data_IF_147174768621
#
_entry.id   IF_147174768621
#
_cell.length_a   1.000
_cell.length_b   1.000
_cell.length_c   1.000
_cell.angle_alpha   90.00
_cell.angle_beta   90.00
_cell.angle_gamma   90.00
#
_symmetry.space_group_name_H-M   'P 1'
#
loop_
_entity.id
_entity.type
_entity.pdbx_description
1 polymer ?
#
# COMPACT_ATOMS: atom_id res chain seq x y z
N UNK A 1 18.47 -24.66 10.40
CA UNK A 1 18.00 -23.12 9.84
C UNK A 1 17.20 -22.46 11.02
N UNK A 2 17.91 -21.25 11.08
CA UNK A 2 17.38 -20.46 12.07
C UNK A 2 15.85 -19.91 11.60
N UNK A 3 15.05 -19.41 12.64
CA UNK A 3 13.35 -19.38 12.78
C UNK A 3 13.61 -18.05 11.31
N UNK A 4 14.07 -17.31 11.11
CA UNK A 4 14.10 -16.17 10.61
C UNK A 4 14.98 -16.19 8.73
N UNK A 5 15.65 -17.49 8.65
CA UNK A 5 15.45 -18.40 7.60
C UNK A 5 14.25 -18.99 7.12
N UNK A 6 13.67 -19.62 7.84
CA UNK A 6 12.68 -20.24 7.68
C UNK A 6 11.43 -19.23 7.18
N UNK A 7 11.59 -18.50 7.94
CA UNK A 7 10.78 -16.70 7.56
C UNK A 7 10.64 -16.59 6.38
N UNK A 8 12.04 -16.06 5.60
CA UNK A 8 12.09 -15.86 4.09
C UNK A 8 11.74 -17.18 3.36
N UNK A 9 12.31 -17.99 4.15
CA UNK A 9 12.06 -19.00 2.51
C UNK A 9 10.79 -19.10 2.18
N UNK A 10 9.88 -19.26 3.77
CA UNK A 10 8.58 -18.78 3.03
C UNK A 10 7.55 -17.76 2.79
N UNK A 11 8.46 -16.73 2.53
CA UNK A 11 8.23 -15.63 2.10
C UNK A 11 8.39 -15.80 0.73
N UNK A 12 9.55 -16.00 0.04
CA UNK A 12 10.26 -16.16 -1.37
C UNK A 12 9.42 -17.09 -1.71
N UNK A 13 8.91 -18.19 -1.22
CA UNK A 13 7.75 -19.36 -1.93
C UNK A 13 6.50 -18.52 -2.14
N UNK A 14 5.68 -17.45 -1.47
CA UNK A 14 4.25 -17.69 -1.68
C UNK A 14 4.58 -15.82 -2.48
N UNK A 15 5.30 -15.37 -2.69
CA UNK A 15 5.56 -14.09 -3.05
C UNK A 15 5.54 -14.53 -5.31
N UNK A 16 5.72 -15.23 -5.54
CA UNK A 16 5.03 -15.38 -7.17
C UNK A 16 3.52 -15.50 -7.24
N UNK A 17 2.99 -16.34 -6.12
CA UNK A 17 1.58 -16.32 -6.29
C UNK A 17 0.48 -14.85 -5.23
N UNK A 18 1.45 -14.43 -5.17
CA UNK A 18 1.06 -12.91 -4.54
C UNK A 18 1.07 -11.82 -5.75
N UNK A 19 1.95 -11.62 -6.51
CA UNK A 19 2.25 -11.06 -7.67
C UNK A 19 0.80 -11.15 -8.48
N UNK A 20 0.60 -12.74 -9.33
CA UNK A 20 -0.31 -13.46 -10.27
C UNK A 20 -1.91 -12.60 -8.70
N UNK A 21 -2.11 -12.91 -8.02
CA UNK A 21 -3.49 -12.80 -7.22
C UNK A 21 -3.60 -11.01 -7.56
N UNK A 22 -2.79 -10.56 -6.78
CA UNK A 22 -2.71 -9.14 -6.91
C UNK A 22 -2.54 -8.47 -8.54
N UNK A 23 -2.37 -9.15 -9.59
CA UNK A 23 -2.54 -8.65 -11.23
C UNK A 23 -3.99 -9.11 -11.13
N UNK A 24 -4.64 -9.73 -10.76
CA UNK A 24 -6.01 -9.74 -10.94
C UNK A 24 -7.04 -9.32 -9.95
N UNK A 25 -6.68 -8.88 -9.51
CA UNK A 25 -6.93 -7.86 -8.54
C UNK A 25 -7.23 -6.25 -9.00
N UNK A 26 -6.28 -6.14 -9.52
CA UNK A 26 -5.53 -4.91 -9.82
C UNK A 26 -6.19 -4.95 -11.14
N UNK A 27 -6.47 -6.14 -11.88
CA UNK A 27 -7.26 -5.32 -13.19
C UNK A 27 -8.61 -5.29 -13.25
N UNK A 28 -9.45 -6.07 -12.34
CA UNK A 28 -10.18 -6.01 -11.47
C UNK A 28 -10.56 -4.49 -11.32
N UNK A 29 -10.16 -4.01 -10.39
CA UNK A 29 -10.05 -2.53 -9.73
C UNK A 29 -9.90 -1.28 -11.00
N UNK A 30 -9.69 -1.60 -12.05
CA UNK A 30 -8.88 -0.79 -12.82
C UNK A 30 -10.36 -0.85 -13.88
N UNK A 31 -11.18 -1.66 -14.12
CA UNK A 31 -12.49 -1.15 -14.37
C UNK A 31 -13.37 -0.39 -14.14
N UNK A 32 -13.46 -0.30 -12.85
CA UNK A 32 -13.92 0.86 -11.76
C UNK A 32 -15.74 0.64 -11.85
N UNK A 33 -15.76 -0.11 -12.25
CA UNK A 33 -17.21 -1.29 -12.37
C UNK A 33 -18.07 -1.38 -10.71
N UNK A 34 -16.95 -1.05 -9.78
CA UNK A 34 -17.75 -1.50 -8.48
C UNK A 34 -16.53 -0.63 -7.29
N UNK A 35 -17.02 -0.10 -5.83
CA UNK A 35 -16.26 0.04 -4.98
C UNK A 35 -14.81 -0.98 -4.89
N UNK A 36 -13.78 -0.56 -4.61
CA UNK A 36 -12.74 -1.43 -4.60
C UNK A 36 -12.79 -2.50 -3.44
N UNK A 37 -13.56 -1.86 -2.53
CA UNK A 37 -13.68 -3.01 -0.90
C UNK A 37 -14.33 -4.39 -1.26
N UNK A 38 -15.51 -3.68 -2.10
CA UNK A 38 -16.53 -5.14 -2.66
C UNK A 38 -15.57 -6.00 -3.56
N UNK A 39 -14.89 -5.25 -4.49
CA UNK A 39 -14.11 -6.13 -5.29
C UNK A 39 -12.92 -7.03 -5.13
N UNK A 40 -12.40 -6.86 -4.10
CA UNK A 40 -11.16 -7.46 -3.16
C UNK A 40 -12.31 -8.34 -2.51
N UNK A 41 -13.27 -8.02 -2.05
CA UNK A 41 -14.02 -8.84 -0.95
C UNK A 41 -14.37 -10.39 -1.62
N UNK A 42 -14.92 -9.71 -3.05
CA UNK A 42 -15.28 -10.85 -3.96
C UNK A 42 -14.13 -11.40 -4.31
N UNK A 43 -13.05 -11.10 -4.30
CA UNK A 43 -12.02 -11.99 -5.12
C UNK A 43 -11.08 -13.21 -4.06
N UNK A 44 -11.19 -12.43 -2.80
CA UNK A 44 -11.41 -12.65 -1.22
C UNK A 44 -12.59 -14.42 -1.04
N UNK A 45 -13.86 -14.12 -1.28
CA UNK A 45 -14.19 -15.34 -1.35
C UNK A 45 -14.26 -16.29 -2.05
N UNK A 46 -14.08 -15.56 -3.24
CA UNK A 46 -13.34 -16.91 -4.57
C UNK A 46 -12.20 -17.38 -4.32
N UNK A 47 -11.09 -17.06 -3.61
CA UNK A 47 -10.15 -17.40 -3.00
C UNK A 47 -9.86 -18.03 -1.50
N UNK A 48 -10.64 -18.92 -1.32
CA UNK A 48 -10.83 -19.21 0.64
C UNK A 48 -9.87 -19.97 1.09
N UNK A 49 -8.74 -20.28 0.05
CA UNK A 49 -7.49 -21.14 0.59
C UNK A 49 -6.60 -19.72 1.10
N UNK A 50 -6.16 -18.42 0.31
CA UNK A 50 -5.73 -17.71 1.20
C UNK A 50 -5.85 -17.24 2.46
N UNK A 51 -4.52 -17.18 3.21
CA UNK A 51 -4.48 -17.01 4.44
C UNK A 51 -4.87 -15.54 5.21
N UNK A 52 -4.91 -15.40 6.45
CA UNK A 52 -5.07 -14.34 6.49
C UNK A 52 -3.67 -13.27 6.16
N UNK A 53 -2.77 -13.86 6.39
CA UNK A 53 -1.87 -12.41 6.04
C UNK A 53 -1.47 -12.09 4.58
N UNK A 54 -2.04 -13.48 3.86
CA UNK A 54 -1.78 -13.11 2.00
C UNK A 54 -3.37 -11.98 1.80
N UNK A 55 -4.37 -12.35 2.44
CA UNK A 55 -4.95 -11.39 2.27
C UNK A 55 -4.71 -10.15 2.79
N UNK A 56 -4.42 -9.65 3.74
CA UNK A 56 -3.58 -8.55 4.33
C UNK A 56 -2.79 -7.96 3.15
N UNK A 57 -1.55 -8.99 2.93
CA UNK A 57 -0.69 -8.33 1.74
C UNK A 57 -1.51 -7.69 0.58
N UNK A 58 -2.23 -8.38 -0.33
CA UNK A 58 -3.26 -8.49 -1.46
C UNK A 58 -4.17 -7.01 -1.14
N UNK A 59 -4.88 -6.62 -0.30
CA UNK A 59 -5.40 -5.77 0.48
C UNK A 59 -4.63 -4.69 0.23
N UNK A 60 -3.67 -4.58 0.99
CA UNK A 60 -2.52 -3.24 1.35
C UNK A 60 -2.47 -3.18 -0.28
N UNK A 61 -1.84 -4.03 -0.99
CA UNK A 61 -0.89 -3.68 -2.08
C UNK A 61 -1.92 -2.58 -3.23
N UNK A 62 -3.41 -3.32 -3.04
CA UNK A 62 -4.41 -2.68 -3.94
C UNK A 62 -4.64 -1.65 -3.77
N UNK A 63 -5.01 -1.43 -2.13
CA UNK A 63 -5.06 0.35 -2.17
C UNK A 63 -4.02 1.02 -2.08
N UNK A 64 -2.95 0.32 -1.67
CA UNK A 64 -1.95 1.75 -2.81
C UNK A 64 -1.19 1.82 -3.34
N UNK A 65 -1.96 0.51 -4.78
CA UNK A 65 -2.11 0.82 -6.05
C UNK A 65 -3.06 2.16 -6.41
N UNK A 66 -4.34 1.96 -5.98
CA UNK A 66 -5.19 3.05 -6.33
C UNK A 66 -4.79 4.43 -5.36
N UNK A 67 -4.11 4.73 -4.49
CA UNK A 67 -4.09 5.79 -4.13
C UNK A 67 -2.66 6.46 -5.37
N UNK A 68 -2.16 5.23 -5.21
CA UNK A 68 -0.77 5.76 -6.37
C UNK A 68 -0.90 5.12 -7.59
N UNK A 69 -1.98 5.19 -8.34
CA UNK A 69 -2.48 4.71 -9.76
C UNK A 69 -1.80 5.82 -10.59
N UNK A 70 -1.72 6.63 -10.89
CA UNK A 70 -1.47 7.23 -12.01
C UNK A 70 0.49 7.57 -11.55
N UNK A 71 0.77 7.48 -11.33
CA UNK A 71 2.44 7.12 -10.39
C UNK A 71 2.85 5.61 -11.04
N UNK A 72 2.47 4.61 -10.62
CA UNK A 72 2.44 3.23 -11.17
C UNK A 72 1.83 3.00 -12.68
N UNK A 73 0.91 3.84 -12.55
CA UNK A 73 0.75 3.18 -13.97
C UNK A 73 1.45 3.90 -15.62
N UNK A 74 1.92 5.22 -14.75
CA UNK A 74 2.75 5.32 -16.08
C UNK A 74 4.38 4.67 -15.92
N UNK A 75 4.93 4.92 -14.96
CA UNK A 75 5.81 3.70 -14.59
C UNK A 75 6.20 2.18 -15.17
N UNK A 76 4.84 1.88 -15.23
CA UNK A 76 4.32 0.51 -15.71
C UNK A 76 4.90 0.55 -17.56
N UNK A 77 4.81 1.37 -17.51
CA UNK A 77 4.16 1.42 -19.52
C UNK A 77 6.02 1.61 -19.95
N UNK A 78 6.87 1.50 -18.99
CA UNK A 78 8.19 1.39 -19.58
C UNK A 78 8.71 -0.01 -19.17
N UNK A 79 7.99 -0.74 -18.38
CA UNK A 79 8.41 -2.12 -17.95
C UNK A 79 8.23 -3.49 -18.76
N UNK A 80 8.85 -4.07 -18.81
CA UNK A 80 8.50 -5.60 -19.42
C UNK A 80 7.28 -6.53 -19.27
N UNK A 81 6.73 -7.08 -19.66
CA UNK A 81 5.85 -8.10 -19.48
C UNK A 81 4.47 -7.86 -19.37
N UNK A 82 3.82 -8.84 -18.94
CA UNK A 82 2.25 -8.18 -19.18
C UNK A 82 1.80 -7.13 -17.87
N UNK A 83 1.01 -6.45 -18.32
CA UNK A 83 0.76 -4.94 -17.78
C UNK A 83 0.11 -5.18 -16.28
N UNK A 84 -1.12 -6.92 -15.79
CA UNK A 84 -0.90 -6.88 -14.50
C UNK A 84 0.23 -7.43 -13.62
N UNK A 85 1.19 -7.69 -14.45
CA UNK A 85 1.94 -8.41 -13.41
C UNK A 85 2.95 -6.84 -13.16
N UNK A 86 3.24 -6.04 -13.93
CA UNK A 86 3.92 -4.52 -14.02
C UNK A 86 3.07 -4.07 -13.17
N UNK A 87 1.94 -3.70 -12.95
CA UNK A 87 1.38 -3.24 -11.77
C UNK A 87 1.12 -3.62 -10.70
N UNK A 88 1.43 -4.98 -10.34
CA UNK A 88 1.36 -5.75 -9.27
C UNK A 88 2.74 -5.58 -8.54
N UNK A 89 3.57 -5.71 -9.50
CA UNK A 89 5.01 -5.65 -8.89
C UNK A 89 5.06 -3.95 -8.10
N UNK A 90 5.14 -3.30 -8.85
CA UNK A 90 4.94 -1.94 -8.51
C UNK A 90 4.25 -1.46 -7.08
N UNK A 91 3.01 -2.13 -6.81
CA UNK A 91 2.12 -1.61 -6.09
C UNK A 91 2.75 -2.82 -4.44
N UNK A 92 3.21 -3.33 -4.65
CA UNK A 92 4.24 -4.51 -3.79
C UNK A 92 5.12 -3.46 -3.14
N UNK A 93 6.10 -3.48 -4.04
CA UNK A 93 7.20 -2.28 -4.24
C UNK A 93 6.90 -1.27 -3.02
N UNK A 94 5.62 -0.50 -3.55
CA UNK A 94 5.55 0.66 -2.80
C UNK A 94 5.03 0.30 -0.91
N UNK A 95 3.81 -1.26 -1.44
CA UNK A 95 3.57 -1.49 0.44
C UNK A 95 4.99 -1.70 0.83
N UNK A 96 5.72 -2.62 0.13
CA UNK A 96 6.74 -2.21 1.11
C UNK A 96 7.56 -1.49 1.60
N UNK A 97 7.81 -1.07 0.81
CA UNK A 97 8.73 0.40 1.21
C UNK A 97 7.94 1.29 2.37
N UNK A 98 6.63 1.64 2.12
CA UNK A 98 5.73 2.21 3.09
C UNK A 98 5.52 1.59 4.28
N UNK A 99 5.33 0.89 4.79
CA UNK A 99 5.19 -0.50 5.64
C UNK A 99 6.00 -0.49 6.42
N UNK A 100 6.95 -0.45 5.97
CA UNK A 100 8.36 -0.34 7.16
C UNK A 100 8.71 -1.81 7.82
N UNK A 101 8.65 -3.04 6.64
CA UNK A 101 8.95 -3.83 6.88
C UNK A 101 10.44 -4.23 6.63
N UNK A 102 11.46 -2.95 6.86
CA UNK A 102 13.02 -3.56 7.26
C UNK A 102 13.68 -2.43 7.82
N UNK A 103 14.85 -2.89 8.32
CA UNK A 103 16.00 -2.25 9.16
C UNK A 103 16.67 -1.78 7.64
N UNK A 104 16.92 -0.38 8.22
CA UNK A 104 17.43 0.51 6.93
C UNK A 104 17.41 1.13 5.95
N UNK A 105 17.69 1.35 4.81
CA UNK A 105 16.93 1.74 3.60
C UNK A 105 16.14 1.08 2.67
N UNK A 106 15.03 1.68 3.04
CA UNK A 106 13.54 0.89 2.85
C UNK A 106 13.18 0.22 1.60
N UNK A 107 13.54 0.83 0.62
CA UNK A 107 13.78 0.68 -1.06
C UNK A 107 14.87 -0.54 -1.28
N UNK A 108 15.91 -0.66 -0.51
CA UNK A 108 16.74 -1.50 -0.69
C UNK A 108 16.55 -3.01 0.02
N UNK A 109 15.92 -3.36 0.90
CA UNK A 109 15.14 -4.05 1.76
C UNK A 109 13.93 -4.93 0.87
N UNK A 110 13.15 -4.01 0.38
CA UNK A 110 11.88 -4.21 -0.24
C UNK A 110 12.31 -5.13 -1.49
N UNK A 111 13.41 -4.40 -2.28
CA UNK A 111 13.61 -5.22 -3.40
C UNK A 111 14.36 -6.42 -3.55
N UNK A 112 15.39 -6.80 -2.51
CA UNK A 112 16.07 -7.83 -2.00
C UNK A 112 14.83 -8.65 -1.91
N UNK A 113 14.10 -8.19 -0.93
CA UNK A 113 12.45 -9.33 -1.08
C UNK A 113 11.41 -9.72 -2.19
N UNK A 114 11.86 -8.35 -3.42
CA UNK A 114 11.26 -8.91 -4.30
C UNK A 114 12.19 -9.80 -5.36
N UNK A 115 13.05 -10.04 -5.05
CA UNK A 115 14.15 -10.72 -5.90
C UNK A 115 14.00 -12.37 -6.04
N UNK A 116 13.10 -12.62 -5.77
CA UNK A 116 12.84 -14.23 -5.53
C UNK A 116 11.79 -14.27 -6.36
N UNK A 117 11.16 -13.30 -7.13
CA UNK A 117 10.48 -13.28 -7.89
C UNK A 117 10.16 -12.66 -9.01
N UNK A 118 11.29 -11.51 -9.11
CA UNK A 118 11.32 -10.96 -10.71
C UNK A 118 12.07 -11.20 -11.38
N UNK A 119 11.96 -11.17 -12.74
CA UNK A 119 12.98 -11.16 -13.75
C UNK A 119 14.39 -10.82 -14.15
N UNK A 120 15.25 -11.01 -14.52
CA UNK A 120 16.26 -10.08 -14.84
C UNK A 120 16.04 -9.07 -15.37
N UNK A 121 15.17 -8.47 -16.51
CA UNK A 121 15.21 -7.79 -16.97
C UNK A 121 13.89 -6.84 -16.28
N UNK A 122 13.23 -7.55 -15.13
CA UNK A 122 12.24 -6.11 -14.45
C UNK A 122 13.43 -5.52 -13.16
N UNK A 123 14.66 -6.19 -13.25
CA UNK A 123 15.41 -5.78 -11.86
C UNK A 123 15.68 -4.42 -11.71
N UNK A 124 16.26 -3.60 -13.20
CA UNK A 124 16.78 -2.33 -13.21
C UNK A 124 15.59 -1.22 -13.10
N UNK A 125 14.19 -1.94 -13.41
CA UNK A 125 13.63 -1.10 -13.68
C UNK A 125 12.64 -0.82 -12.35
N UNK A 126 12.56 -1.84 -11.96
CA UNK A 126 12.02 -1.85 -9.92
C UNK A 126 13.14 -0.87 -9.38
N UNK A 127 14.43 -1.03 -9.38
CA UNK A 127 14.88 -0.06 -8.61
C UNK A 127 15.36 1.39 -9.19
N UNK A 128 15.02 1.53 -10.26
CA UNK A 128 14.53 2.65 -10.82
C UNK A 128 13.03 3.85 -9.57
N UNK A 129 12.37 2.42 -9.82
CA UNK A 129 11.03 3.23 -9.07
C UNK A 129 11.06 2.98 -7.50
N UNK A 130 11.86 2.50 -7.22
CA UNK A 130 12.34 2.34 -5.82
C UNK A 130 12.81 3.42 -5.37
N UNK A 131 13.90 3.75 -6.03
CA UNK A 131 14.82 4.37 -5.43
C UNK A 131 14.46 6.32 -6.10
N UNK A 132 13.17 6.36 -7.11
CA UNK A 132 13.29 7.51 -7.45
C UNK A 132 12.87 8.99 -6.19
N UNK A 133 13.14 10.01 -6.72
CA UNK A 133 13.03 11.16 -6.26
C UNK A 133 11.78 11.79 -6.68
N UNK A 134 10.73 11.84 -5.66
CA UNK A 134 9.33 11.66 -5.97
C UNK A 134 8.75 13.40 -6.14
N UNK A 135 9.69 14.08 -5.70
CA UNK A 135 9.91 15.83 -5.53
C UNK A 135 10.19 16.19 -7.22
N UNK A 136 10.51 15.13 -7.87
CA UNK A 136 11.01 15.33 -9.35
C UNK A 136 10.11 14.96 -10.64
N UNK A 137 8.92 14.34 -10.21
CA UNK A 137 8.17 13.94 -10.68
C UNK A 137 7.41 15.29 -11.07
N UNK A 138 6.95 14.88 -12.36
CA UNK A 138 5.59 15.80 -12.73
C UNK A 138 4.41 16.31 -11.62
N UNK A 139 4.28 17.50 -11.24
CA UNK A 139 3.14 17.78 -10.26
C UNK A 139 1.85 16.89 -9.78
N UNK A 140 1.28 16.42 -11.09
CA UNK A 140 -0.03 15.85 -11.11
C UNK A 140 0.34 14.33 -11.03
N UNK A 141 1.41 13.84 -11.36
CA UNK A 141 2.15 12.23 -11.04
C UNK A 141 2.31 12.28 -9.84
N UNK A 142 3.14 13.61 -8.72
CA UNK A 142 3.43 13.26 -8.07
C UNK A 142 2.09 13.14 -6.75
N UNK A 143 0.87 13.72 -6.82
CA UNK A 143 -0.04 14.00 -5.73
C UNK A 143 -0.95 12.91 -6.34
N UNK A 144 -0.90 12.44 -7.40
CA UNK A 144 -1.18 10.66 -7.91
C UNK A 144 -3.37 11.77 -7.72
N UNK A 145 -3.79 12.99 -8.35
CA UNK A 145 -4.94 13.12 -8.49
C UNK A 145 -5.04 13.08 -9.90
N UNK A 146 -6.71 13.83 -10.57
CA UNK A 146 -7.03 14.31 -11.78
C UNK A 146 -6.71 15.25 -11.49
N UNK A 147 -6.35 15.96 -12.71
CA UNK A 147 -6.25 17.06 -13.09
C UNK A 147 -7.42 17.99 -12.69
N UNK A 148 -8.61 17.41 -13.14
CA UNK A 148 -10.06 18.52 -12.54
C UNK A 148 -10.16 18.39 -10.81
N UNK A 149 -10.12 17.45 -10.16
CA UNK A 149 -9.75 17.43 -8.24
C UNK A 149 -8.07 18.42 -8.17
N UNK A 150 -7.25 18.38 -9.03
CA UNK A 150 -6.23 18.85 -8.64
C UNK A 150 -6.78 20.63 -8.22
N UNK A 151 -7.70 21.22 -9.77
CA UNK A 151 -7.75 22.04 -9.96
C UNK A 151 -9.18 22.79 -8.84
N UNK A 152 -9.84 21.78 -8.25
CA UNK A 152 -10.98 22.37 -7.89
C UNK A 152 -9.99 22.54 -6.06
N UNK A 153 -9.31 21.69 -5.80
CA UNK A 153 -8.53 21.60 -4.44
C UNK A 153 -7.88 23.12 -4.41
N UNK A 154 -6.78 23.51 -5.91
CA UNK A 154 -6.22 24.90 -5.30
C UNK A 154 -7.37 26.01 -5.67
N UNK A 155 -8.52 25.87 -6.00
CA UNK A 155 -9.61 26.77 -5.57
C UNK A 155 -10.54 26.82 -4.42
N UNK A 156 -10.18 25.70 -3.77
CA UNK A 156 -10.75 25.66 -2.36
C UNK A 156 -10.26 25.76 -0.86
N UNK A 157 -8.80 25.39 -0.99
CA UNK A 157 -7.51 25.72 -0.47
C UNK A 157 -6.32 26.59 -0.69
N UNK A 158 -5.83 27.27 0.22
CA UNK A 158 -4.81 27.93 0.20
C UNK A 158 -3.37 27.09 -0.82
N UNK A 159 -3.30 28.32 -1.58
CA UNK A 159 -2.06 27.60 -2.13
C UNK A 159 -0.80 26.74 -1.42
N UNK A 160 -0.13 27.00 -0.63
CA UNK A 160 1.05 26.65 0.19
C UNK A 160 0.52 25.45 1.10
N UNK A 161 -0.98 25.17 1.00
CA UNK A 161 -1.77 23.73 1.69
C UNK A 161 -2.16 22.63 0.85
N UNK A 162 -2.11 22.89 -0.71
CA UNK A 162 -3.09 22.18 -1.61
C UNK A 162 -1.56 21.10 -2.08
N UNK A 163 -0.57 21.25 -2.02
CA UNK A 163 0.34 20.21 -1.99
C UNK A 163 0.66 19.40 -0.98
N UNK A 164 0.95 20.16 0.47
CA UNK A 164 1.06 19.13 1.72
C UNK A 164 -0.48 18.24 2.10
N UNK A 165 -1.62 18.83 1.31
CA UNK A 165 -2.65 17.72 1.52
C UNK A 165 -2.92 16.87 0.71
N UNK A 166 -2.56 17.05 -0.34
CA UNK A 166 -2.71 16.18 -1.36
C UNK A 166 -1.70 15.06 -1.01
N UNK A 167 -0.53 15.56 -0.77
CA UNK A 167 0.77 14.10 -0.42
C UNK A 167 0.16 13.35 0.60
N UNK A 168 -0.66 14.07 1.78
CA UNK A 168 -1.52 13.85 3.04
C UNK A 168 -2.16 12.50 2.16
N UNK A 169 -3.16 12.83 1.43
CA UNK A 169 -3.93 11.73 0.73
C UNK A 169 -3.49 10.92 0.32
N UNK A 170 -2.31 10.28 0.18
CA UNK A 170 -1.83 9.46 -0.67
C UNK A 170 -0.57 8.22 0.57
N UNK A 171 -0.81 8.59 2.09
CA UNK A 171 -0.63 8.14 3.26
C UNK A 171 -2.38 7.01 3.49
N UNK A 172 -1.65 5.79 4.25
CA UNK A 172 -2.77 4.98 4.70
C UNK A 172 -3.30 5.63 5.63
N UNK A 173 -5.02 5.35 5.44
CA UNK A 173 -5.58 6.06 6.65
C UNK A 173 -5.73 5.88 8.17
N UNK A 174 -5.36 6.49 9.27
CA UNK A 174 -5.23 6.10 10.69
C UNK A 174 -6.24 4.84 10.57
N UNK A 175 -6.54 4.08 11.28
CA UNK A 175 -7.92 3.47 11.94
C UNK A 175 -8.65 4.14 13.13
N UNK A 176 -9.26 4.84 13.05
CA UNK A 176 -10.47 5.97 14.03
C UNK A 176 -11.11 4.64 14.66
N UNK A 177 -11.37 4.58 16.02
CA UNK A 177 -12.16 3.77 17.24
C UNK A 177 -12.95 4.94 18.25
N UNK A 178 -14.21 4.82 18.05
CA UNK A 178 -14.93 5.52 18.86
C UNK A 178 -15.00 4.53 20.04
N UNK A 179 -14.89 4.80 21.42
CA UNK A 179 -15.10 3.86 22.80
C UNK A 179 -16.48 4.03 23.63
N UNK A 180 -16.71 3.02 23.66
CA UNK A 180 -17.97 2.98 24.49
C UNK A 180 -18.04 3.73 25.61
N UNK A 181 -18.11 4.48 25.60
CA UNK A 181 -17.94 4.93 27.21
C UNK A 181 -19.05 4.71 28.59
N UNK A 182 -20.12 3.68 27.97
CA UNK A 182 -21.37 3.19 29.06
C UNK A 182 -20.21 1.47 29.85
N UNK A 183 -19.38 1.10 28.86
CA UNK A 183 -18.69 -0.34 28.93
C UNK A 183 -17.40 -0.05 29.44
N UNK A 184 -16.53 1.17 28.83
CA UNK A 184 -15.42 1.08 29.58
C UNK A 184 -14.74 2.53 29.51
N UNK A 185 -13.63 3.59 30.16
CA UNK A 185 -12.83 4.18 29.62
C UNK A 185 -12.06 4.34 28.31
N UNK A 186 -11.82 5.43 27.58
CA UNK A 186 -10.67 5.55 26.70
C UNK A 186 -8.99 4.87 27.52
N UNK A 187 -8.86 5.65 28.68
CA UNK A 187 -7.50 5.28 28.44
C UNK A 187 -7.23 3.53 29.06
N UNK A 188 -8.62 3.33 30.22
CA UNK A 188 -8.11 1.56 30.22
C UNK A 188 -8.31 1.32 28.56
N UNK A 189 -9.38 1.30 27.61
CA UNK A 189 -8.86 0.55 26.72
C UNK A 189 -7.96 0.65 25.49
N UNK A 190 -7.36 2.38 26.06
CA UNK A 190 -5.54 2.27 25.45
C UNK A 190 -5.01 1.51 25.73
N UNK A 191 -4.61 1.24 27.28
CA UNK A 191 -3.95 0.18 27.56
C UNK A 191 -3.94 -1.28 27.22
N UNK A 192 -5.39 -2.03 27.55
CA UNK A 192 -5.61 -3.35 26.63
C UNK A 192 -5.41 -3.01 25.02
N UNK A 193 -5.35 -2.05 24.08
CA UNK A 193 -4.90 -2.37 23.02
C UNK A 193 -3.60 -2.45 22.65
N UNK A 194 -2.72 -1.57 23.33
CA UNK A 194 -1.40 -1.17 23.05
C UNK A 194 -1.09 -2.66 23.88
N UNK A 195 -1.71 -3.73 24.71
CA UNK A 195 -1.05 -4.53 25.76
C UNK A 195 -1.18 -6.17 24.97
N UNK A 196 -2.24 -5.95 24.00
CA UNK A 196 -2.29 -7.26 22.74
C UNK A 196 -1.17 -6.96 22.13
N UNK A 197 -0.47 -6.13 22.25
CA UNK A 197 1.25 -6.19 21.20
C UNK A 197 0.27 -6.51 19.54
N UNK A 198 1.51 -6.24 18.64
CA UNK A 198 1.03 -5.86 17.20
C UNK A 198 1.73 -4.68 16.24
N UNK A 199 1.52 -4.80 15.38
CA UNK A 199 1.90 -3.72 14.47
C UNK A 199 1.41 -2.39 14.60
N UNK A 200 0.14 -1.76 15.14
CA UNK A 200 -0.23 -0.97 15.51
C UNK A 200 0.18 -0.56 17.29
N UNK A 201 -0.04 0.73 16.93
CA UNK A 201 0.43 1.80 18.54
C UNK A 201 -1.54 2.20 18.84
N UNK A 202 -1.89 1.64 19.76
CA UNK A 202 -3.37 2.70 19.93
C UNK A 202 -2.91 4.48 21.08
N UNK A 203 -3.45 5.51 20.56
CA UNK A 203 -3.22 6.58 20.79
C UNK A 203 -4.05 7.77 21.00
N UNK A 204 -4.68 8.44 21.65
CA UNK A 204 -5.43 9.54 21.43
C UNK A 204 -5.44 10.53 20.60
N UNK A 205 -6.74 10.24 20.04
CA UNK A 205 -7.14 10.96 18.45
C UNK A 205 -7.07 12.35 19.00
N UNK A 206 -6.57 13.40 18.18
CA UNK A 206 -6.45 15.07 18.62
C UNK A 206 -8.00 16.02 18.56
N UNK A 207 -8.62 15.21 17.62
CA UNK A 207 -9.88 15.62 17.38
C UNK A 207 -11.24 15.33 18.32
N UNK A 208 -10.95 13.99 19.06
CA UNK A 208 -12.03 14.11 19.64
C UNK A 208 -11.13 13.31 21.22
N UNK A 209 -11.37 14.73 21.80
CA UNK A 209 -10.39 14.53 23.15
C UNK A 209 -11.51 13.80 24.20
N UNK A 210 -12.78 13.74 24.13
CA UNK A 210 -13.53 12.83 24.77
C UNK A 210 -14.36 11.79 24.65
#
# INVERSE_FOLDING_TARGET
>A
MTTDQKAIAARAKALPQHVENLGIVITELMKFAHPADMVVSRYFRANPRLGNRDRALIAEASFAFLRRKTEISQFAESGAGPLARRLALLSLLITMIESGLGSGNRAESALADLAFVVHPNEIDWLQRFGTIERNTLAPLTRVNLPEWIWNALGSSVPKDECLPLAEAMLKAASLDLRVNTIKTQRDDLLGVLNDLGGRYAAEPTPYAPH
#
